data_IF_322014599093
#
_entry.id   IF_322014599093
#
_cell.length_a   1.000
_cell.length_b   1.000
_cell.length_c   1.000
_cell.angle_alpha   90.00
_cell.angle_beta   90.00
_cell.angle_gamma   90.00
#
_symmetry.space_group_name_H-M   'P 1'
#
loop_
_entity.id
_entity.type
_entity.pdbx_description
1 polymer ?
#
# COMPACT_ATOMS: atom_id res chain seq x y z
N UNK A 1 38.52 -25.29 -3.68
CA UNK A 1 38.24 -24.96 -5.39
C UNK A 1 36.85 -25.53 -5.70
N UNK A 2 36.28 -24.34 -6.18
CA UNK A 2 36.25 -23.25 -6.74
C UNK A 2 35.97 -23.62 -7.93
N UNK A 3 34.38 -23.10 -8.47
CA UNK A 3 33.83 -22.94 -9.73
C UNK A 3 32.99 -21.84 -10.18
N UNK A 4 33.05 -20.63 -9.81
CA UNK A 4 31.81 -19.78 -10.38
C UNK A 4 31.54 -20.06 -11.67
N UNK A 5 30.12 -19.94 -11.99
CA UNK A 5 29.50 -19.25 -13.01
C UNK A 5 29.50 -17.90 -13.13
N UNK A 6 30.59 -17.24 -13.87
CA UNK A 6 30.03 -15.90 -14.32
C UNK A 6 29.34 -16.64 -15.63
N UNK A 7 28.06 -15.25 -16.03
CA UNK A 7 27.70 -15.61 -17.27
C UNK A 7 27.61 -13.82 -17.16
N UNK A 8 27.48 -12.83 -18.69
CA UNK A 8 28.16 -11.93 -19.25
C UNK A 8 27.43 -10.62 -18.82
N UNK A 9 27.86 -9.61 -18.93
CA UNK A 9 27.60 -8.21 -19.11
C UNK A 9 27.73 -7.85 -21.16
N UNK A 10 26.56 -8.07 -21.67
CA UNK A 10 26.71 -7.06 -23.19
C UNK A 10 24.94 -6.98 -23.05
N UNK A 11 24.68 -5.60 -23.07
CA UNK A 11 24.92 -4.69 -24.82
C UNK A 11 24.77 -2.76 -23.74
N UNK A 12 25.53 -2.22 -24.56
CA UNK A 12 25.42 -0.35 -24.81
C UNK A 12 24.37 0.25 -24.82
N UNK A 13 24.37 1.31 -23.93
CA UNK A 13 23.28 2.87 -24.06
C UNK A 13 23.78 3.47 -25.50
N UNK A 14 23.10 3.27 -26.88
CA UNK A 14 23.09 4.49 -27.63
C UNK A 14 21.57 5.49 -27.31
N UNK A 15 22.06 6.54 -27.86
CA UNK A 15 21.20 7.85 -27.31
C UNK A 15 21.81 9.01 -26.62
N UNK A 16 22.54 9.58 -26.39
CA UNK A 16 22.81 11.10 -26.07
C UNK A 16 21.70 11.89 -27.17
N UNK A 17 20.69 12.58 -26.89
CA UNK A 17 20.82 14.34 -27.30
C UNK A 17 19.51 14.41 -26.22
N UNK A 18 19.61 15.44 -25.26
CA UNK A 18 18.92 16.44 -24.61
C UNK A 18 18.84 17.70 -25.15
N UNK A 19 17.25 18.18 -25.46
CA UNK A 19 17.64 19.92 -25.90
C UNK A 19 16.89 20.40 -24.54
N UNK A 20 17.27 21.92 -23.94
CA UNK A 20 16.95 22.20 -22.87
C UNK A 20 15.70 22.73 -22.62
N UNK A 21 14.85 22.43 -21.85
CA UNK A 21 13.91 23.34 -20.87
C UNK A 21 12.57 23.83 -21.58
N UNK A 22 11.73 23.94 -20.86
CA UNK A 22 10.73 24.55 -20.23
C UNK A 22 9.95 24.65 -18.90
N UNK A 23 9.42 25.62 -18.25
CA UNK A 23 9.50 25.32 -16.74
C UNK A 23 8.14 25.29 -16.52
N UNK A 24 7.25 25.03 -15.68
CA UNK A 24 5.96 25.06 -15.21
C UNK A 24 4.97 24.09 -15.08
N UNK A 25 4.51 22.53 -14.83
CA UNK A 25 4.26 21.20 -14.66
C UNK A 25 4.33 20.48 -13.06
N UNK A 26 3.24 20.42 -12.41
CA UNK A 26 3.38 19.18 -11.20
C UNK A 26 3.92 18.12 -11.81
N UNK A 27 4.58 18.21 -11.96
CA UNK A 27 5.59 16.45 -12.10
C UNK A 27 4.57 15.16 -10.97
N UNK A 28 3.72 14.76 -11.51
CA UNK A 28 3.76 12.79 -11.49
C UNK A 28 4.78 12.66 -11.00
N UNK A 29 4.46 11.64 -9.39
CA UNK A 29 5.46 11.05 -9.34
C UNK A 29 5.93 9.46 -10.03
N UNK A 30 4.74 9.34 -10.56
CA UNK A 30 4.87 7.95 -11.79
C UNK A 30 6.27 8.42 -12.37
N UNK A 31 6.27 9.52 -13.11
CA UNK A 31 7.91 9.81 -13.73
C UNK A 31 9.11 9.63 -13.02
N UNK A 32 9.14 9.38 -11.76
CA UNK A 32 9.97 9.05 -10.94
C UNK A 32 10.45 7.98 -11.11
N UNK A 33 9.67 6.75 -11.68
CA UNK A 33 9.67 5.26 -11.98
C UNK A 33 10.30 4.65 -13.33
N UNK A 34 11.77 5.43 -13.69
CA UNK A 34 11.97 4.07 -14.71
C UNK A 34 11.69 3.11 -14.83
N UNK A 35 11.78 2.41 -16.08
CA UNK A 35 11.68 0.84 -15.88
C UNK A 35 12.91 0.03 -15.69
N UNK A 36 13.40 0.18 -14.14
CA UNK A 36 14.60 -0.31 -13.94
C UNK A 36 15.04 -0.04 -12.38
N UNK A 37 14.10 0.48 -11.53
CA UNK A 37 14.14 0.52 -10.09
C UNK A 37 13.70 -0.71 -9.67
N UNK A 38 14.78 -1.32 -8.88
CA UNK A 38 15.14 -2.99 -7.77
C UNK A 38 14.00 -2.68 -6.87
N UNK A 39 12.35 -3.48 -7.19
CA UNK A 39 11.11 -3.52 -6.24
C UNK A 39 11.82 -4.71 -5.35
N UNK A 40 11.98 -4.63 -3.68
CA UNK A 40 12.10 -5.82 -3.18
C UNK A 40 11.31 -6.54 -2.73
N UNK A 41 11.50 -7.86 -2.04
CA UNK A 41 10.35 -8.74 -1.89
C UNK A 41 9.53 -8.16 -0.72
N UNK A 42 8.20 -8.01 -1.08
CA UNK A 42 7.32 -7.20 -0.07
C UNK A 42 6.39 -8.51 0.88
N UNK A 43 6.27 -8.04 1.98
CA UNK A 43 5.21 -9.05 2.49
C UNK A 43 5.07 -7.61 3.98
N UNK A 44 3.70 -7.20 3.90
CA UNK A 44 3.23 -5.94 4.62
C UNK A 44 2.34 -6.59 5.46
N UNK A 45 2.50 -6.60 7.18
CA UNK A 45 1.48 -7.26 7.71
C UNK A 45 0.59 -6.13 8.56
N UNK A 46 -0.41 -5.82 8.62
CA UNK A 46 -1.03 -4.66 9.55
C UNK A 46 -2.85 -5.49 10.02
N UNK A 47 -2.76 -4.81 10.83
CA UNK A 47 -4.11 -4.34 11.68
C UNK A 47 -5.34 -4.28 11.18
N UNK A 48 -6.62 -4.47 10.61
CA UNK A 48 -7.56 -4.15 9.89
C UNK A 48 -8.45 -3.12 11.41
N UNK A 49 -8.95 -1.91 10.66
CA UNK A 49 -9.74 -1.10 11.69
C UNK A 49 -11.27 -1.72 11.02
N UNK A 50 -12.16 -1.70 11.55
CA UNK A 50 -13.72 -1.72 10.95
C UNK A 50 -14.34 -0.66 12.22
N UNK A 51 -14.39 0.37 11.85
CA UNK A 51 -15.48 1.21 12.67
C UNK A 51 -15.06 1.60 13.80
N UNK A 52 -16.07 1.96 15.13
CA UNK A 52 -15.97 2.02 16.23
C UNK A 52 -15.81 1.09 17.40
N UNK A 53 -15.86 -0.35 16.74
CA UNK A 53 -15.45 -1.72 17.55
C UNK A 53 -14.19 -2.20 16.92
N UNK A 54 -13.40 -2.55 17.95
CA UNK A 54 -12.38 -3.15 18.33
C UNK A 54 -12.43 -5.06 17.65
N UNK A 55 -12.39 -5.05 16.40
CA UNK A 55 -12.74 -6.55 15.32
C UNK A 55 -11.43 -7.05 16.21
N UNK A 56 -11.46 -8.22 16.60
CA UNK A 56 -9.81 -8.76 16.49
C UNK A 56 -9.15 -8.88 15.47
N UNK A 57 -8.02 -8.32 15.77
CA UNK A 57 -6.77 -8.24 14.61
C UNK A 57 -6.65 -9.30 13.77
N UNK A 58 -7.31 -8.97 12.67
CA UNK A 58 -7.01 -9.77 11.28
C UNK A 58 -5.41 -9.13 10.69
N UNK A 59 -5.18 -10.57 10.61
CA UNK A 59 -3.87 -10.15 9.99
C UNK A 59 -4.06 -9.86 8.27
N UNK A 60 -4.09 -8.36 8.22
CA UNK A 60 -3.81 -8.11 6.31
C UNK A 60 -2.36 -8.89 6.09
N UNK A 61 -2.39 -9.51 5.00
CA UNK A 61 -1.00 -9.68 4.31
C UNK A 61 -1.15 -8.75 2.57
N UNK A 62 -0.75 -7.88 2.91
CA UNK A 62 -0.53 -6.89 1.49
C UNK A 62 0.79 -7.60 0.76
N UNK A 63 1.16 -7.29 -0.94
CA UNK A 63 1.50 -7.83 -1.43
C UNK A 63 1.13 -7.43 -3.02
N UNK A 64 2.42 -7.42 -3.66
CA UNK A 64 2.29 -6.81 -5.44
C UNK A 64 2.65 -8.58 -6.40
N UNK A 65 1.41 -7.86 -7.24
CA UNK A 65 2.10 -9.27 -8.44
C UNK A 65 3.27 -8.52 -9.37
N UNK A 66 3.83 -9.37 -10.11
CA UNK A 66 4.40 -8.80 -11.09
C UNK A 66 5.99 -8.92 -10.35
N UNK A 67 6.16 -8.60 -9.28
CA UNK A 67 7.46 -8.77 -8.48
C UNK A 67 8.55 -10.15 -8.53
N UNK A 68 9.16 -10.08 -9.88
CA UNK A 68 9.84 -11.55 -10.05
C UNK A 68 10.68 -11.78 -9.14
N UNK A 69 10.46 -13.47 -8.59
CA UNK A 69 12.16 -14.05 -8.14
C UNK A 69 11.90 -14.89 -6.82
N UNK A 70 10.01 -15.46 -6.30
CA UNK A 70 10.17 -16.05 -5.14
C UNK A 70 9.32 -17.24 -5.42
N UNK A 71 9.64 -18.40 -5.82
CA UNK A 71 9.19 -19.86 -5.27
C UNK A 71 7.80 -19.60 -4.65
N UNK A 72 6.88 -20.20 -5.10
CA UNK A 72 5.32 -19.84 -4.44
C UNK A 72 5.59 -21.20 -3.13
N UNK A 73 6.50 -21.65 -2.84
CA UNK A 73 6.25 -22.22 -1.97
C UNK A 73 7.11 -21.12 -0.36
N UNK A 74 7.03 -20.36 -0.73
CA UNK A 74 7.82 -19.55 0.64
C UNK A 74 6.47 -18.26 0.84
N UNK A 75 5.31 -18.34 0.36
CA UNK A 75 4.30 -17.70 0.49
C UNK A 75 3.38 -18.59 1.01
N UNK A 76 3.32 -19.74 0.85
CA UNK A 76 2.50 -21.09 1.31
C UNK A 76 2.98 -21.41 2.45
N UNK A 77 4.21 -20.96 2.85
CA UNK A 77 4.57 -21.44 4.49
C UNK A 77 4.37 -20.66 5.51
N UNK A 78 4.13 -19.32 4.86
CA UNK A 78 4.24 -17.74 5.61
C UNK A 78 2.34 -17.62 5.91
N UNK A 79 1.61 -18.51 4.91
CA UNK A 79 0.32 -18.21 5.27
C UNK A 79 -0.45 -19.20 6.44
N UNK A 80 0.37 -20.75 5.95
CA UNK A 80 0.71 -21.54 7.48
C UNK A 80 0.78 -21.02 8.62
N UNK A 81 1.78 -20.47 9.02
CA UNK A 81 2.22 -19.78 10.46
C UNK A 81 1.44 -19.31 10.71
N UNK A 82 0.55 -18.03 10.51
CA UNK A 82 -0.38 -17.16 9.85
C UNK A 82 -1.90 -18.10 11.11
N UNK A 83 -2.39 -19.02 10.67
CA UNK A 83 -3.14 -19.84 11.24
C UNK A 83 -4.64 -20.08 10.36
N UNK A 84 -5.23 -20.67 10.31
CA UNK A 84 -6.21 -20.61 9.11
C UNK A 84 -7.36 -19.74 8.88
N UNK A 85 -7.36 -19.64 7.20
CA UNK A 85 -7.70 -18.36 6.47
C UNK A 85 -8.52 -17.69 6.97
N UNK A 86 -9.68 -18.10 7.48
CA UNK A 86 -10.63 -17.13 8.05
C UNK A 86 -10.66 -16.12 9.18
N UNK A 87 -9.20 -16.10 9.65
CA UNK A 87 -8.36 -15.17 10.75
C UNK A 87 -7.49 -14.34 10.06
N UNK A 88 -7.47 -14.26 8.79
CA UNK A 88 -6.40 -13.32 8.00
C UNK A 88 -7.14 -12.67 6.70
N UNK A 89 -6.53 -11.92 6.53
CA UNK A 89 -7.15 -11.05 5.18
C UNK A 89 -6.28 -10.32 4.35
N UNK A 90 -6.46 -11.14 3.06
CA UNK A 90 -5.67 -11.13 1.81
C UNK A 90 -5.71 -9.93 1.24
N UNK A 91 -4.62 -8.61 0.85
CA UNK A 91 -4.76 -7.88 -0.24
C UNK A 91 -3.73 -8.28 -1.58
N UNK A 92 -3.98 -8.19 -2.55
CA UNK A 92 -2.83 -8.49 -3.76
C UNK A 92 -3.35 -7.43 -4.86
N UNK A 93 -2.44 -7.03 -5.36
CA UNK A 93 -2.51 -5.80 -6.54
C UNK A 93 -2.15 -6.15 -7.92
N UNK A 94 -3.05 -5.80 -8.82
CA UNK A 94 -2.60 -5.97 -10.08
C UNK A 94 -1.37 -4.75 -10.81
N UNK A 95 -0.53 -5.27 -11.21
CA UNK A 95 0.46 -4.42 -11.49
C UNK A 95 0.28 -3.48 -12.99
N UNK A 96 0.73 -2.26 -13.32
CA UNK A 96 0.83 -2.10 -14.10
C UNK A 96 0.81 -2.33 -15.99
N UNK A 97 1.64 -3.36 -16.12
CA UNK A 97 2.21 -3.85 -17.18
C UNK A 97 0.74 -5.54 -17.75
N UNK A 98 0.02 -5.65 -16.86
CA UNK A 98 -1.19 -6.44 -16.73
C UNK A 98 -2.62 -6.16 -17.26
N UNK A 99 -2.41 -4.24 -17.26
CA UNK A 99 -3.50 -3.82 -17.55
C UNK A 99 -4.57 -4.00 -19.00
N UNK A 100 -5.79 -3.92 -18.69
CA UNK A 100 -6.36 -4.36 -19.69
C UNK A 100 -7.72 -5.90 -19.44
N UNK A 101 -8.84 -6.08 -20.19
CA UNK A 101 -9.44 -6.74 -19.23
C UNK A 101 -9.02 -8.13 -19.22
N UNK A 102 -9.13 -8.20 -20.60
CA UNK A 102 -8.41 -9.96 -20.25
C UNK A 102 -6.48 -10.27 -19.84
N UNK A 103 -6.46 -9.50 -19.81
CA UNK A 103 -5.10 -9.71 -19.02
C UNK A 103 -4.70 -9.47 -17.70
N UNK A 104 -6.19 -8.58 -17.10
CA UNK A 104 -6.30 -9.04 -15.87
C UNK A 104 -7.25 -9.92 -14.98
N UNK A 105 -7.78 -10.32 -16.49
CA UNK A 105 -8.11 -12.22 -15.35
C UNK A 105 -6.94 -12.94 -15.54
N UNK A 106 -5.95 -12.96 -16.92
CA UNK A 106 -4.97 -13.77 -16.62
C UNK A 106 -3.83 -13.49 -15.14
N UNK A 107 -4.08 -12.29 -15.19
CA UNK A 107 -2.72 -11.65 -13.84
C UNK A 107 -3.04 -12.32 -12.43
N UNK A 108 -4.33 -12.10 -12.47
CA UNK A 108 -5.57 -12.38 -11.09
C UNK A 108 -4.86 -13.77 -10.71
N UNK A 109 -5.42 -14.85 -11.74
CA UNK A 109 -5.23 -16.40 -11.97
C UNK A 109 -3.92 -16.74 -11.45
N UNK A 110 -2.94 -16.03 -11.96
CA UNK A 110 -1.23 -16.21 -11.54
C UNK A 110 -1.25 -15.81 -10.30
N UNK A 111 -1.65 -15.00 -10.09
CA UNK A 111 -1.84 -13.94 -8.02
C UNK A 111 -2.20 -15.69 -7.38
N UNK A 112 -3.29 -15.88 -7.50
CA UNK A 112 -4.23 -16.89 -7.19
C UNK A 112 -3.17 -18.52 -6.80
N UNK A 113 -2.72 -18.69 -7.91
CA UNK A 113 -2.26 -19.50 -8.00
C UNK A 113 -0.41 -19.83 -7.17
N UNK A 114 0.19 -18.22 -7.53
CA UNK A 114 1.52 -18.14 -6.94
C UNK A 114 0.95 -18.36 -4.80
N UNK A 115 -0.15 -17.15 -4.72
CA UNK A 115 -0.22 -17.58 -3.41
C UNK A 115 -0.85 -18.80 -3.01
N UNK A 116 -1.22 -19.61 -3.71
CA UNK A 116 -2.05 -20.66 -3.33
C UNK A 116 -3.20 -20.22 -2.78
N UNK A 117 -3.99 -19.84 -3.05
CA UNK A 117 -5.62 -19.40 -2.67
C UNK A 117 -6.64 -19.55 -3.64
N UNK A 118 -7.86 -19.72 -3.36
CA UNK A 118 -8.69 -20.35 -4.67
C UNK A 118 -9.42 -18.32 -4.53
N UNK A 119 -9.28 -17.73 -3.41
CA UNK A 119 -9.76 -15.95 -3.55
C UNK A 119 -9.14 -15.48 -2.63
N UNK A 120 -9.09 -14.29 -2.98
CA UNK A 120 -8.32 -12.84 -1.78
C UNK A 120 -9.32 -11.90 -1.24
N UNK A 121 -9.31 -11.21 -0.02
CA UNK A 121 -10.10 -10.47 0.70
C UNK A 121 -10.51 -9.42 -0.24
N UNK A 122 -9.30 -8.69 -0.68
CA UNK A 122 -9.09 -7.71 -1.50
C UNK A 122 -7.86 -7.30 -2.87
N UNK A 123 -8.72 -7.05 -3.95
CA UNK A 123 -8.06 -6.99 -5.45
C UNK A 123 -7.54 -5.25 -5.72
N UNK A 124 -6.59 -5.08 -5.49
CA UNK A 124 -6.05 -3.70 -6.58
C UNK A 124 -5.53 -3.36 -7.32
N UNK A 125 -6.25 -2.37 -8.05
CA UNK A 125 -5.51 -1.79 -9.11
C UNK A 125 -4.05 -1.09 -8.51
N UNK A 126 -2.89 -1.12 -8.70
CA UNK A 126 -1.82 -1.06 -7.80
C UNK A 126 -1.94 0.79 -8.19
N UNK A 127 -1.97 0.96 -9.98
CA UNK A 127 -1.35 2.60 -10.36
C UNK A 127 -2.17 3.36 -11.25
N UNK A 128 -3.13 4.39 -11.09
CA UNK A 128 -3.69 5.13 -12.24
C UNK A 128 -2.35 5.22 -13.75
N UNK A 129 -2.72 4.85 -14.78
CA UNK A 129 -2.36 5.18 -15.91
C UNK A 129 -3.01 6.08 -16.80
N UNK A 130 -2.66 7.22 -16.28
CA UNK A 130 -3.21 8.78 -17.29
C UNK A 130 -2.67 8.73 -18.42
N UNK A 131 -1.89 8.39 -19.12
CA UNK A 131 -1.49 8.38 -20.87
C UNK A 131 -2.30 7.12 -21.37
N UNK A 132 -2.85 5.96 -20.90
CA UNK A 132 -3.57 5.58 -21.20
C UNK A 132 -4.83 4.46 -20.23
N UNK A 133 -6.05 5.66 -19.89
CA UNK A 133 -6.71 5.60 -18.51
C UNK A 133 -7.92 4.36 -19.14
N UNK A 134 -8.38 4.41 -20.53
CA UNK A 134 -8.74 3.03 -21.25
C UNK A 134 -8.47 1.86 -20.66
N UNK A 135 -7.37 1.44 -20.99
CA UNK A 135 -6.74 0.28 -20.34
C UNK A 135 -6.92 0.05 -18.54
N UNK A 136 -7.19 0.79 -18.00
CA UNK A 136 -7.40 1.28 -16.45
C UNK A 136 -8.31 0.60 -16.02
N UNK A 137 -9.45 1.84 -17.24
CA UNK A 137 -11.19 1.46 -16.97
C UNK A 137 -11.27 -0.04 -17.03
N UNK A 138 -10.90 -0.47 -18.27
CA UNK A 138 -10.87 -2.02 -18.42
C UNK A 138 -10.25 -2.82 -17.87
N UNK A 139 -9.22 -2.54 -16.65
CA UNK A 139 -8.65 -3.50 -16.01
C UNK A 139 -9.77 -3.99 -14.61
N UNK A 140 -10.48 -1.97 -14.12
CA UNK A 140 -11.34 -2.35 -13.35
C UNK A 140 -12.86 -3.23 -13.91
N UNK A 141 -13.00 -2.39 -14.81
CA UNK A 141 -14.24 -3.75 -15.27
C UNK A 141 -14.09 -5.28 -15.24
N UNK A 142 -12.73 -5.65 -14.97
CA UNK A 142 -12.41 -7.15 -14.99
C UNK A 142 -12.25 -7.57 -13.72
N UNK A 143 -11.72 -6.50 -12.73
CA UNK A 143 -12.25 -6.68 -11.73
C UNK A 143 -13.79 -6.49 -10.72
N UNK A 144 -14.19 -6.31 -11.83
CA UNK A 144 -15.84 -6.06 -11.23
C UNK A 144 -16.18 -7.72 -11.82
N UNK A 145 -15.92 -8.16 -12.75
CA UNK A 145 -16.22 -9.37 -12.87
C UNK A 145 -15.45 -10.24 -11.96
N UNK A 146 -14.58 -10.13 -11.64
CA UNK A 146 -13.73 -11.02 -10.59
C UNK A 146 -14.72 -11.25 -9.27
N UNK A 147 -14.89 -9.67 -8.71
CA UNK A 147 -15.72 -9.89 -7.51
C UNK A 147 -17.06 -10.15 -7.70
N UNK A 148 -17.61 -10.28 -8.59
CA UNK A 148 -18.67 -10.70 -9.32
C UNK A 148 -19.23 -12.35 -9.35
N UNK A 149 -17.56 -12.74 -9.56
CA UNK A 149 -17.65 -14.60 -9.39
C UNK A 149 -17.17 -14.82 -8.12
N UNK A 150 -17.10 -13.91 -7.12
CA UNK A 150 -16.57 -14.33 -5.81
C UNK A 150 -15.16 -14.58 -5.46
N UNK A 151 -14.65 -14.52 -6.65
CA UNK A 151 -12.84 -14.81 -6.28
C UNK A 151 -11.93 -13.68 -5.76
N UNK A 152 -12.64 -12.13 -5.67
CA UNK A 152 -12.25 -11.70 -4.59
C UNK A 152 -13.54 -11.13 -3.73
N UNK A 153 -13.80 -10.46 -2.55
CA UNK A 153 -14.33 -10.51 -1.66
C UNK A 153 -14.99 -9.04 -1.86
N UNK A 154 -13.40 -7.95 -2.06
CA UNK A 154 -13.52 -6.38 -2.29
C UNK A 154 -12.85 -6.10 -3.56
N UNK A 155 -13.21 -5.21 -4.24
CA UNK A 155 -11.96 -4.25 -5.28
C UNK A 155 -11.66 -3.22 -4.95
N UNK A 156 -10.52 -2.17 -5.10
CA UNK A 156 -10.73 -1.48 -5.15
C UNK A 156 -9.23 -1.19 -5.63
N UNK A 157 -8.47 0.44 -5.55
CA UNK A 157 -7.90 0.96 -5.96
C UNK A 157 -6.77 1.37 -5.17
N UNK A 158 -5.07 2.04 -6.14
CA UNK A 158 -4.34 2.47 -5.35
C UNK A 158 -3.62 3.68 -5.81
N UNK A 159 -3.17 5.02 -4.99
CA UNK A 159 -2.69 5.71 -6.02
C UNK A 159 -3.73 6.65 -6.72
N UNK A 160 -5.03 6.78 -6.44
CA UNK A 160 -5.52 7.71 -7.08
C UNK A 160 -5.93 8.49 -6.36
N UNK A 161 -5.67 9.68 -7.46
CA UNK A 161 -6.36 11.13 -7.04
C UNK A 161 -7.75 11.40 -7.28
N UNK A 162 -7.94 13.04 -7.03
CA UNK A 162 -9.54 13.17 -7.36
C UNK A 162 -10.00 12.90 -8.57
N UNK A 163 -9.67 13.65 -9.46
CA UNK A 163 -9.45 13.57 -10.75
C UNK A 163 -9.68 12.01 -11.76
N UNK A 164 -8.48 11.38 -11.21
CA UNK A 164 -8.60 9.71 -11.63
C UNK A 164 -9.96 9.08 -11.00
N UNK A 165 -10.17 9.20 -9.91
CA UNK A 165 -11.43 8.48 -9.16
C UNK A 165 -12.29 8.97 -9.48
N UNK A 166 -12.98 10.35 -9.86
CA UNK A 166 -13.89 9.96 -10.71
C UNK A 166 -14.15 10.02 -11.93
N UNK A 167 -13.30 9.98 -13.00
CA UNK A 167 -13.09 9.38 -14.25
C UNK A 167 -13.52 7.79 -14.32
N UNK A 168 -12.80 7.50 -13.05
CA UNK A 168 -13.43 5.87 -13.43
C UNK A 168 -14.37 5.28 -12.77
N UNK A 169 -15.18 6.28 -11.83
CA UNK A 169 -16.74 6.17 -11.07
C UNK A 169 -17.67 6.42 -12.78
N UNK A 170 -16.92 7.27 -14.09
CA UNK A 170 -17.98 7.49 -14.09
C UNK A 170 -18.17 6.64 -15.37
N UNK A 171 -17.13 5.65 -15.24
CA UNK A 171 -17.44 4.56 -16.48
C UNK A 171 -16.97 2.93 -15.73
N UNK A 172 -17.59 3.01 -14.33
CA UNK A 172 -17.71 1.38 -13.90
C UNK A 172 -18.84 1.27 -12.83
N UNK A 173 -19.37 0.46 -12.45
CA UNK A 173 -20.65 0.11 -11.60
C UNK A 173 -20.47 -0.01 -10.02
N UNK A 174 -19.15 -0.36 -10.00
CA UNK A 174 -18.49 -0.25 -8.26
C UNK A 174 -18.74 0.13 -8.29
N UNK A 175 -18.00 0.87 -6.80
CA UNK A 175 -17.48 2.20 -6.02
C UNK A 175 -16.15 1.49 -5.72
N UNK A 176 -14.88 1.23 -5.65
CA UNK A 176 -13.67 1.11 -4.85
C UNK A 176 -14.09 0.62 -3.38
N UNK A 177 -13.70 -0.21 -2.62
CA UNK A 177 -13.75 -0.31 -1.66
C UNK A 177 -12.97 0.49 -0.57
N UNK A 178 -11.18 0.14 -1.43
CA UNK A 178 -10.04 0.92 -0.39
C UNK A 178 -9.59 1.89 -1.60
N UNK A 179 -8.94 2.96 -1.43
CA UNK A 179 -8.21 3.84 -2.19
C UNK A 179 -6.97 3.65 -1.19
N UNK A 180 -5.73 3.07 -1.77
CA UNK A 180 -4.62 2.57 -0.87
C UNK A 180 -3.85 3.84 -1.09
N UNK A 181 -3.24 4.95 -0.69
CA UNK A 181 -2.09 5.98 -0.99
C UNK A 181 -0.86 6.39 0.05
N UNK A 182 0.04 7.05 -0.54
CA UNK A 182 0.71 7.39 0.48
C UNK A 182 0.33 7.98 1.69
N UNK A 183 0.26 8.47 3.11
CA UNK A 183 0.07 8.94 3.88
C UNK A 183 0.85 9.34 5.12
N UNK A 184 1.21 9.79 5.56
CA UNK A 184 2.11 9.53 6.82
C UNK A 184 1.47 11.23 7.69
N UNK A 185 1.66 11.57 8.84
CA UNK A 185 1.61 13.15 9.05
C UNK A 185 2.27 14.21 8.71
N UNK A 186 2.80 13.87 7.67
CA UNK A 186 3.67 14.84 6.58
C UNK A 186 3.19 15.02 5.46
N UNK A 187 2.65 14.14 4.74
CA UNK A 187 1.99 14.27 3.69
C UNK A 187 0.43 13.70 3.95
N UNK A 188 -0.49 14.27 4.12
CA UNK A 188 -1.84 13.69 4.87
C UNK A 188 -3.18 13.87 4.03
N UNK A 189 -2.89 14.09 2.68
CA UNK A 189 -3.78 14.33 1.35
C UNK A 189 -4.92 14.21 1.58
N UNK A 190 -5.85 15.80 2.30
CA UNK A 190 -6.47 16.25 2.69
C UNK A 190 -7.81 15.56 1.69
N UNK A 191 -7.08 16.64 0.43
CA UNK A 191 -7.80 16.10 -0.72
C UNK A 191 -8.62 14.77 -1.37
N UNK A 192 -7.07 13.80 -1.54
CA UNK A 192 -7.65 12.65 -2.04
C UNK A 192 -8.88 11.99 -0.83
N UNK A 193 -8.29 12.17 0.78
CA UNK A 193 -9.34 11.86 1.70
C UNK A 193 -11.13 12.43 1.66
N UNK A 194 -11.25 13.67 1.69
CA UNK A 194 -12.28 13.84 1.10
C UNK A 194 -13.05 13.35 -0.08
N UNK A 195 -12.32 13.23 -1.27
CA UNK A 195 -12.45 12.39 -2.96
C UNK A 195 -13.31 10.89 -2.09
N UNK A 196 -12.21 10.30 -1.21
CA UNK A 196 -12.91 8.97 -0.92
C UNK A 196 -13.76 8.83 -0.10
N UNK A 197 -13.64 9.40 0.69
CA UNK A 197 -14.68 9.79 2.14
C UNK A 197 -16.52 10.15 1.25
N UNK A 198 -16.47 10.81 0.45
CA UNK A 198 -17.15 11.50 -0.24
C UNK A 198 -17.96 10.40 -1.33
N UNK A 199 -17.33 9.54 -1.34
CA UNK A 199 -17.92 7.92 -1.88
C UNK A 199 -18.14 6.67 -1.23
N UNK A 200 -18.03 6.82 0.06
CA UNK A 200 -17.65 5.97 1.03
C UNK A 200 -16.32 5.09 0.69
N UNK A 201 -15.64 5.12 0.24
CA UNK A 201 -14.08 4.62 0.26
C UNK A 201 -13.43 4.53 1.48
N UNK A 202 -12.70 3.57 1.71
CA UNK A 202 -11.89 3.97 2.97
C UNK A 202 -10.56 4.13 2.27
N UNK A 203 -10.07 5.16 2.87
CA UNK A 203 -8.32 5.65 2.71
C UNK A 203 -7.61 4.84 3.17
N UNK A 204 -6.82 4.36 2.79
CA UNK A 204 -5.68 3.21 3.53
C UNK A 204 -4.24 3.35 3.18
N UNK A 205 -3.32 4.01 3.80
CA UNK A 205 -2.37 4.33 3.98
C UNK A 205 -1.23 3.34 4.01
N UNK A 206 -0.32 3.61 2.83
CA UNK A 206 0.86 2.84 2.79
C UNK A 206 1.74 3.98 2.86
N UNK A 207 2.82 3.26 3.30
CA UNK A 207 4.11 4.20 4.08
C UNK A 207 3.87 5.04 4.97
N UNK A 208 3.19 4.19 5.94
CA UNK A 208 2.41 4.70 7.25
C UNK A 208 3.21 5.30 8.21
N UNK A 209 4.55 5.87 8.48
CA UNK A 209 5.64 5.90 8.96
C UNK A 209 6.95 6.15 8.04
N UNK A 210 6.69 6.71 6.63
CA UNK A 210 7.76 6.74 6.08
C UNK A 210 9.00 6.73 5.53
N UNK A 211 8.38 4.96 5.31
CA UNK A 211 8.73 3.85 4.23
C UNK A 211 10.18 4.52 3.11
N UNK A 212 8.66 4.60 2.43
CA UNK A 212 8.94 4.84 0.93
C UNK A 212 10.42 6.30 1.00
N UNK A 213 10.40 7.14 2.10
CA UNK A 213 11.48 8.15 2.77
C UNK A 213 12.92 7.26 2.92
N UNK A 214 12.98 6.27 3.16
CA UNK A 214 13.92 5.42 3.16
C UNK A 214 14.41 4.83 1.67
N UNK A 215 13.96 3.97 1.30
CA UNK A 215 13.94 3.28 0.24
C UNK A 215 14.06 3.99 -1.13
N UNK A 216 13.77 4.93 -1.32
CA UNK A 216 13.38 6.26 -2.00
C UNK A 216 13.84 7.29 -1.51
N UNK A 217 14.96 7.89 -1.42
CA UNK A 217 15.64 9.45 -0.77
C UNK A 217 15.43 10.44 -1.97
N UNK A 218 14.41 11.43 -1.26
CA UNK A 218 14.35 12.04 -2.16
C UNK A 218 15.87 12.90 -2.18
N UNK A 219 16.02 13.76 -3.59
CA UNK A 219 17.24 14.65 -2.88
C UNK A 219 17.20 15.58 -2.01
N UNK A 220 18.65 15.77 -1.45
CA UNK A 220 18.59 16.41 -0.25
C UNK A 220 17.80 17.38 0.08
N UNK A 221 16.84 17.50 0.80
CA UNK A 221 16.53 18.64 1.92
C UNK A 221 15.04 18.61 1.98
N UNK A 222 14.18 17.94 1.32
CA UNK A 222 12.57 18.19 1.88
C UNK A 222 11.66 17.20 2.49
N UNK A 223 12.11 16.22 2.64
CA UNK A 223 11.18 14.99 2.99
C UNK A 223 11.77 15.03 4.34
N UNK A 224 10.55 15.17 5.14
CA UNK A 224 10.64 14.71 6.60
C UNK A 224 10.08 13.33 7.04
N UNK A 225 10.78 12.67 7.55
CA UNK A 225 11.11 11.52 8.39
C UNK A 225 9.71 11.59 9.21
N UNK A 226 8.66 10.84 9.47
CA UNK A 226 7.53 10.80 10.69
C UNK A 226 8.67 10.04 11.77
N UNK A 227 9.18 9.53 12.11
CA UNK A 227 9.78 8.59 13.11
C UNK A 227 10.96 9.32 13.56
N UNK A 228 11.58 9.90 12.38
CA UNK A 228 12.88 10.93 13.19
C UNK A 228 12.03 12.21 13.44
N UNK A 229 10.90 12.78 13.34
CA UNK A 229 10.74 14.21 13.70
C UNK A 229 10.57 14.51 15.66
N UNK A 230 10.84 15.68 15.46
CA UNK A 230 11.29 15.59 16.96
C UNK A 230 10.12 15.98 17.97
N UNK A 231 8.57 16.46 17.15
CA UNK A 231 7.27 16.08 18.05
C UNK A 231 7.38 14.64 18.56
N UNK A 232 7.44 14.07 16.94
CA UNK A 232 7.37 12.27 17.24
C UNK A 232 7.79 11.61 17.96
N UNK A 233 9.50 11.68 18.59
CA UNK A 233 10.56 11.49 18.87
C UNK A 233 9.99 12.11 21.20
N UNK A 234 9.70 13.19 20.81
CA UNK A 234 9.10 14.03 22.10
C UNK A 234 7.80 13.41 22.62
N UNK A 235 6.83 12.97 21.83
CA UNK A 235 5.76 12.01 22.29
C UNK A 235 6.06 10.72 22.54
N UNK A 236 6.85 9.89 21.53
CA UNK A 236 7.08 8.63 22.01
C UNK A 236 7.75 8.95 23.28
N UNK A 237 8.86 9.30 23.77
CA UNK A 237 8.88 9.89 25.39
C UNK A 237 8.10 10.12 26.29
N UNK A 238 7.29 11.03 26.18
CA UNK A 238 6.04 11.23 27.05
C UNK A 238 5.69 9.81 27.28
N UNK A 239 5.09 9.05 26.65
CA UNK A 239 4.77 7.88 26.45
C UNK A 239 5.16 6.45 26.73
N UNK A 240 6.26 6.76 26.96
CA UNK A 240 7.08 5.04 26.76
C UNK A 240 6.73 4.45 25.82
N UNK A 241 6.40 4.94 24.50
CA UNK A 241 6.10 4.12 23.46
C UNK A 241 6.99 4.51 22.11
N UNK A 242 7.23 4.14 21.05
CA UNK A 242 7.98 3.87 20.10
C UNK A 242 7.59 5.00 19.36
N UNK A 243 8.64 5.80 18.44
CA UNK A 243 8.10 6.78 17.57
C UNK A 243 7.22 6.27 16.11
N UNK A 244 7.13 4.51 15.91
CA UNK A 244 6.37 4.17 15.06
C UNK A 244 4.92 3.99 15.88
N UNK A 245 5.05 3.63 17.01
CA UNK A 245 3.91 3.41 17.46
C UNK A 245 3.02 5.01 17.79
N UNK A 246 3.55 6.07 17.85
CA UNK A 246 3.05 6.95 17.56
C UNK A 246 2.29 7.23 16.73
N UNK A 247 2.97 7.37 15.53
CA UNK A 247 2.65 7.78 13.65
C UNK A 247 1.35 6.79 13.87
N UNK A 248 1.70 5.62 14.20
CA UNK A 248 0.18 3.98 13.66
C UNK A 248 -0.86 4.51 14.45
N UNK A 249 -0.83 5.03 15.68
CA UNK A 249 -1.53 5.35 16.58
C UNK A 249 -2.14 6.54 16.28
N UNK A 250 -1.38 8.07 15.66
CA UNK A 250 -2.19 9.08 15.16
C UNK A 250 -3.03 8.59 13.69
N UNK A 251 -2.57 7.55 13.06
CA UNK A 251 -3.50 6.82 11.49
C UNK A 251 -4.58 6.75 12.33
N UNK A 252 -4.78 5.30 13.45
CA UNK A 252 -5.87 4.61 13.73
C UNK A 252 -6.89 5.68 14.24
N UNK A 253 -6.59 7.18 15.02
CA UNK A 253 -6.79 8.01 15.47
C UNK A 253 -8.22 9.40 15.04
N UNK A 254 -7.59 9.26 13.16
CA UNK A 254 -8.00 9.83 12.44
C UNK A 254 -8.51 9.04 11.53
N UNK A 255 -8.80 7.91 11.81
CA UNK A 255 -9.87 6.65 11.16
C UNK A 255 -9.56 6.20 10.02
N UNK A 256 -7.87 6.23 10.25
CA UNK A 256 -7.00 5.49 8.24
C UNK A 256 -6.76 4.07 8.89
N UNK A 257 -7.23 3.46 8.30
CA UNK A 257 -6.39 2.17 7.69
C UNK A 257 -4.59 2.39 7.51
N UNK A 258 -4.01 1.28 8.02
CA UNK A 258 -2.22 1.66 7.96
C UNK A 258 -1.61 0.37 7.45
N UNK A 259 -0.61 0.03 6.15
CA UNK A 259 -0.19 -1.01 6.39
C UNK A 259 1.21 -0.81 6.28
N UNK A 260 1.92 -0.97 7.84
CA UNK A 260 2.98 -0.67 8.20
C UNK A 260 4.23 -1.50 7.72
N UNK A 261 5.02 -1.54 7.00
CA UNK A 261 6.04 -2.96 6.53
C UNK A 261 7.03 -2.91 7.38
N UNK A 262 6.88 -4.35 7.81
CA UNK A 262 7.87 -4.97 8.40
C UNK A 262 8.25 -6.31 7.89
N UNK A 263 9.70 -7.15 8.08
CA UNK A 263 9.95 -8.89 7.42
C UNK A 263 10.72 -8.85 9.09
N UNK A 264 10.54 -8.05 10.05
CA UNK A 264 11.06 -8.33 11.43
C UNK A 264 10.49 -8.62 12.29
N UNK A 265 10.23 -9.67 13.11
CA UNK A 265 9.39 -10.14 14.08
C UNK A 265 8.90 -9.25 15.28
N UNK A 266 10.00 -8.75 15.66
CA UNK A 266 9.91 -7.81 16.53
C UNK A 266 8.98 -6.39 16.51
N UNK A 267 9.59 -5.62 15.22
CA UNK A 267 8.63 -4.27 14.77
C UNK A 267 7.32 -4.56 14.56
N UNK A 268 6.80 -5.92 13.67
CA UNK A 268 5.51 -6.87 13.64
C UNK A 268 5.02 -6.53 14.87
N UNK A 269 5.77 -6.87 15.73
CA UNK A 269 5.10 -6.93 17.23
C UNK A 269 4.81 -5.58 18.20
N UNK A 270 5.67 -4.68 17.85
CA UNK A 270 5.79 -3.28 17.89
C UNK A 270 4.66 -2.71 17.29
N UNK A 271 4.54 -2.54 16.10
CA UNK A 271 3.49 -2.03 15.19
C UNK A 271 2.28 -2.38 15.39
N UNK A 272 1.65 -3.29 16.28
CA UNK A 272 0.87 -4.20 16.67
C UNK A 272 -0.12 -3.57 17.55
N UNK A 273 1.29 -3.24 18.55
CA UNK A 273 0.69 -3.26 19.87
C UNK A 273 1.01 -1.47 20.08
N UNK A 274 -0.30 -1.02 19.58
CA UNK A 274 -0.59 0.49 19.29
C UNK A 274 -2.75 0.83 20.03
N UNK A 275 -3.24 -0.49 20.28
CA UNK A 275 -4.16 -0.53 20.94
C UNK A 275 -4.19 -0.50 22.54
N UNK A 276 -4.86 -0.18 23.22
CA UNK A 276 -5.42 0.04 24.64
C UNK A 276 -5.55 -1.52 24.94
N UNK A 277 -4.78 -2.39 26.41
CA UNK A 277 -5.05 -3.53 26.32
C UNK A 277 -6.36 -3.44 27.42
N UNK A 278 -6.95 -4.45 27.12
CA UNK A 278 -9.08 -4.69 27.38
C UNK A 278 -8.66 -4.29 29.14
N UNK A 279 -9.40 -3.34 29.55
CA UNK A 279 -9.45 -3.23 30.87
C UNK A 279 -8.75 -1.78 31.38
N UNK A 280 -7.74 -1.74 30.39
CA UNK A 280 -7.23 -0.13 30.62
C UNK A 280 -8.16 0.92 31.00
N UNK A 281 -8.37 1.88 31.79
CA UNK A 281 -9.50 3.08 31.65
C UNK A 281 -8.90 3.67 30.66
N UNK A 282 -9.97 4.31 29.49
CA UNK A 282 -10.29 4.97 28.29
C UNK A 282 -9.45 6.01 28.33
N UNK A 283 -8.02 5.95 28.77
CA UNK A 283 -7.13 7.10 28.42
C UNK A 283 -6.70 6.75 27.19
N UNK A 284 -7.19 7.18 25.81
CA UNK A 284 -5.84 6.67 24.73
C UNK A 284 -5.00 7.98 24.89
N UNK A 285 -3.33 6.91 25.20
CA UNK A 285 -2.04 7.31 25.56
C UNK A 285 -1.93 9.03 24.60
N UNK A 286 -2.51 8.67 23.71
CA UNK A 286 -2.18 9.94 22.53
C UNK A 286 -3.52 10.55 22.61
N UNK A 287 -4.05 11.45 23.62
CA UNK A 287 -4.54 12.23 23.47
C UNK A 287 -4.22 14.06 23.19
N UNK A 288 -4.70 14.44 21.81
CA UNK A 288 -3.79 15.49 21.03
C UNK A 288 -5.26 16.24 21.52
N UNK A 289 -4.45 16.86 22.63
CA UNK A 289 -5.51 17.89 22.94
C UNK A 289 -5.75 19.26 22.05
N UNK A 290 -5.59 19.80 20.93
CA UNK A 290 -5.30 20.59 20.46
C UNK A 290 -6.43 20.89 18.69
N UNK A 291 -6.25 22.60 18.09
CA UNK A 291 -7.05 22.20 17.32
C UNK A 291 -6.52 21.46 16.08
N UNK A 292 -7.35 20.46 15.05
CA UNK A 292 -7.32 19.81 14.11
C UNK A 292 -7.08 21.55 13.29
N UNK A 293 -5.64 21.72 12.21
CA UNK A 293 -5.51 22.43 10.62
C UNK A 293 -4.17 21.81 10.34
#
# INVERSE_FOLDING_TARGET
MGRSVVCPRTHRNAWERTPPGTAGGERDPAQRLGPGAPVGREKDVAPVVDGDRLVPARTEVDGVDGVDGCDGQSRRRSLLWLGPHADIFVTTKLWLSDYGYDSTHRAFDASLHRLGLDHVDLYLLHWPVPADFDATVDSYQAAEKILADGQARAIGVSNFGPRHLADLLDRTDVVPAVNQVELHPFFTQPDVRAADAAHGIVTQSWSPIGGVLSNHPAGPGTAVRPIGHPTVTSLAARYGRTPAQVVLRWHVQHGLSAIPKSVRAHRIAENIDIFDRRGAARHSWLEVSGPQR
#
